data_IF_663894512516
#
_entry.id   IF_663894512516
#
_cell.length_a   1.000
_cell.length_b   1.000
_cell.length_c   1.000
_cell.angle_alpha   90.00
_cell.angle_beta   90.00
_cell.angle_gamma   90.00
#
_symmetry.space_group_name_H-M   'P 1'
#
loop_
_entity.id
_entity.type
_entity.pdbx_description
1 polymer ?
#
# COMPACT_ATOMS: atom_id res chain seq x y z
N UNK A 1 -20.48 -0.63 -17.23
CA UNK A 1 -20.11 -1.59 -17.84
C UNK A 1 -19.11 -0.29 -18.85
N UNK A 2 -19.67 0.64 -19.51
CA UNK A 2 -19.04 1.26 -20.84
C UNK A 2 -17.51 1.87 -20.14
N UNK A 3 -17.73 2.60 -18.94
CA UNK A 3 -16.76 3.19 -18.31
C UNK A 3 -15.40 2.29 -17.95
N UNK A 4 -16.00 0.94 -17.44
CA UNK A 4 -14.52 -0.03 -17.18
C UNK A 4 -13.99 -0.45 -18.55
N UNK A 5 -14.69 -0.50 -19.84
CA UNK A 5 -14.20 -0.35 -21.37
C UNK A 5 -13.43 0.40 -21.55
N UNK A 6 -14.11 1.69 -21.89
CA UNK A 6 -13.11 3.09 -21.66
C UNK A 6 -11.66 2.65 -21.32
N UNK A 7 -11.83 2.69 -19.71
CA UNK A 7 -10.61 2.75 -18.78
C UNK A 7 -9.58 1.79 -19.01
N UNK A 8 -10.10 0.50 -19.58
CA UNK A 8 -9.30 -0.62 -20.60
C UNK A 8 -8.85 -0.49 -21.33
N UNK A 9 -9.59 0.19 -22.68
CA UNK A 9 -9.13 1.03 -23.95
C UNK A 9 -8.01 1.95 -23.94
N UNK A 10 -8.18 2.75 -22.84
CA UNK A 10 -7.41 4.18 -22.90
C UNK A 10 -6.07 3.50 -21.77
N UNK A 11 -5.98 2.84 -20.96
CA UNK A 11 -4.87 2.26 -20.60
C UNK A 11 -4.14 1.26 -21.78
N UNK A 12 -4.70 0.50 -22.46
CA UNK A 12 -3.95 -0.32 -23.67
C UNK A 12 -3.15 0.88 -24.53
N UNK A 13 -3.99 1.99 -24.88
CA UNK A 13 -3.48 2.74 -25.68
C UNK A 13 -2.09 3.72 -25.15
N UNK A 14 -2.58 4.28 -23.84
CA UNK A 14 -1.22 4.94 -23.24
C UNK A 14 -0.31 3.97 -23.02
N UNK A 15 -0.63 2.60 -22.58
CA UNK A 15 0.41 1.91 -22.74
C UNK A 15 1.33 1.74 -24.19
N UNK A 16 0.76 1.63 -25.30
CA UNK A 16 1.61 1.41 -26.07
C UNK A 16 1.92 2.72 -26.93
N UNK A 17 1.50 3.68 -26.92
CA UNK A 17 2.06 5.15 -27.50
C UNK A 17 2.97 5.69 -26.16
N UNK A 18 3.22 5.25 -25.05
CA UNK A 18 4.37 5.38 -24.01
C UNK A 18 5.55 4.46 -24.01
N UNK A 19 5.07 3.44 -25.36
CA UNK A 19 6.36 2.53 -25.17
C UNK A 19 7.88 2.86 -25.39
N UNK A 20 8.73 2.66 -24.93
CA UNK A 20 10.80 3.08 -24.56
C UNK A 20 11.51 2.53 -23.74
N UNK A 21 12.29 2.91 -23.48
CA UNK A 21 13.39 2.30 -22.43
C UNK A 21 13.40 3.48 -21.14
N UNK A 22 13.54 4.40 -21.35
CA UNK A 22 13.80 5.35 -20.35
C UNK A 22 13.39 5.06 -18.62
N UNK A 23 12.02 4.34 -18.55
CA UNK A 23 11.74 4.32 -17.30
C UNK A 23 11.20 2.67 -17.22
N UNK A 24 11.39 2.03 -16.13
CA UNK A 24 10.79 0.31 -15.64
C UNK A 24 10.30 0.41 -15.07
N UNK A 25 9.08 -0.31 -14.94
CA UNK A 25 8.02 -0.99 -14.29
C UNK A 25 8.12 -2.46 -13.58
N UNK A 26 8.98 -2.53 -12.54
CA UNK A 26 8.97 -4.13 -11.52
C UNK A 26 7.95 -5.04 -11.53
N UNK A 27 7.03 -4.56 -11.25
CA UNK A 27 5.62 -5.02 -10.62
C UNK A 27 5.00 -5.47 -12.52
N UNK A 28 5.10 -4.66 -13.55
CA UNK A 28 4.25 -5.51 -14.66
C UNK A 28 5.41 -5.53 -15.83
N UNK A 29 7.09 -5.64 -15.38
CA UNK A 29 8.36 -5.82 -16.29
C UNK A 29 8.29 -5.14 -17.52
N UNK A 30 7.36 -3.81 -17.41
CA UNK A 30 7.85 -2.98 -18.63
C UNK A 30 8.59 -1.71 -18.53
N UNK A 31 8.98 -1.05 -19.96
CA UNK A 31 9.56 -0.40 -20.19
C UNK A 31 8.95 1.33 -20.64
N UNK A 32 8.82 2.31 -20.70
CA UNK A 32 7.94 3.45 -21.19
C UNK A 32 8.60 4.24 -21.24
N UNK A 33 8.71 5.41 -22.30
CA UNK A 33 9.63 6.57 -22.43
C UNK A 33 9.22 7.69 -21.10
N UNK A 34 8.07 7.62 -20.46
CA UNK A 34 7.59 7.60 -19.10
C UNK A 34 6.62 7.33 -18.38
N UNK A 35 6.37 7.71 -17.10
CA UNK A 35 5.53 7.44 -16.42
C UNK A 35 4.41 8.90 -16.75
N UNK A 36 2.92 8.34 -15.98
CA UNK A 36 1.91 9.35 -16.07
C UNK A 36 1.55 9.84 -14.75
N UNK A 37 1.63 11.43 -15.00
CA UNK A 37 1.16 12.21 -13.39
C UNK A 37 0.65 11.45 -12.52
N UNK A 38 0.52 11.84 -11.72
CA UNK A 38 -0.46 11.42 -10.36
C UNK A 38 -1.20 12.30 -9.17
N UNK A 39 -1.88 12.34 -8.62
CA UNK A 39 -2.43 12.87 -7.91
C UNK A 39 -3.22 14.05 -7.52
N UNK A 40 -3.54 14.81 -6.54
CA UNK A 40 -4.08 16.17 -6.40
C UNK A 40 -3.22 17.17 -6.75
N UNK A 41 -1.55 17.00 -6.01
CA UNK A 41 -0.41 17.63 -6.45
C UNK A 41 0.06 17.41 -7.61
N UNK A 42 -0.68 16.62 -8.66
CA UNK A 42 0.17 16.10 -9.63
C UNK A 42 1.73 15.48 -9.94
N UNK A 43 1.48 14.77 -9.25
CA UNK A 43 3.40 14.03 -8.73
C UNK A 43 3.67 13.48 -10.54
N UNK A 44 5.02 14.35 -11.12
CA UNK A 44 4.88 13.81 -12.25
C UNK A 44 5.22 12.44 -12.67
N UNK A 45 5.58 12.09 -13.32
CA UNK A 45 5.60 10.22 -13.87
C UNK A 45 5.78 9.36 -12.36
N UNK A 46 4.71 9.52 -12.11
CA UNK A 46 3.95 8.81 -10.40
C UNK A 46 3.77 7.41 -11.00
N UNK A 47 2.80 7.69 -12.13
CA UNK A 47 2.06 6.11 -12.19
C UNK A 47 2.16 5.42 -13.61
N UNK A 48 2.27 4.01 -13.07
CA UNK A 48 2.93 3.50 -14.78
C UNK A 48 1.60 3.51 -15.52
N UNK A 49 1.82 3.31 -16.45
CA UNK A 49 0.69 3.70 -17.55
C UNK A 49 0.01 2.18 -17.95
N UNK A 50 0.80 1.14 -17.52
CA UNK A 50 0.43 -0.56 -17.40
C UNK A 50 -0.29 -1.02 -16.18
N UNK A 51 -0.03 -1.08 -15.93
CA UNK A 51 -0.19 -1.54 -14.08
C UNK A 51 -1.13 -0.82 -13.04
N UNK A 52 -0.58 0.75 -13.32
CA UNK A 52 -1.34 1.81 -12.35
C UNK A 52 -0.59 2.11 -10.86
N UNK A 53 0.88 1.20 -10.85
CA UNK A 53 1.69 1.28 -9.73
C UNK A 53 2.03 2.55 -9.55
N UNK A 54 2.21 3.33 -8.16
CA UNK A 54 3.16 4.31 -7.52
C UNK A 54 4.28 3.88 -7.17
N UNK A 55 5.05 5.03 -6.92
CA UNK A 55 6.54 5.15 -6.65
C UNK A 55 6.29 3.69 -4.95
N UNK A 56 5.54 4.02 -4.47
CA UNK A 56 5.45 2.97 -2.89
C UNK A 56 5.76 1.58 -3.76
N UNK A 57 4.24 1.03 -4.41
CA UNK A 57 4.19 -0.05 -4.81
C UNK A 57 5.21 -0.92 -5.47
N UNK A 58 5.74 -0.14 -6.10
CA UNK A 58 7.12 -0.61 -6.85
C UNK A 58 7.97 -0.66 -5.90
N UNK A 59 8.73 -0.09 -5.05
CA UNK A 59 9.23 -0.55 -3.49
C UNK A 59 9.12 -1.49 -2.89
N UNK A 60 7.59 -1.82 -2.73
CA UNK A 60 6.79 -2.66 -2.01
C UNK A 60 7.43 -3.82 -2.75
N UNK A 61 7.07 -3.79 -3.69
CA UNK A 61 7.10 -5.23 -4.79
C UNK A 61 8.94 -6.01 -4.45
N UNK A 62 10.07 -4.78 -4.66
CA UNK A 62 11.18 -4.81 -5.11
C UNK A 62 11.57 -5.06 -3.94
N UNK A 63 10.85 -4.67 -2.51
CA UNK A 63 11.12 -5.37 -0.71
C UNK A 63 11.09 -6.91 -0.94
N UNK A 64 9.34 -7.44 -1.41
CA UNK A 64 8.74 -8.41 -1.40
C UNK A 64 9.66 -9.22 -2.48
N UNK A 65 10.60 -9.22 -3.13
CA UNK A 65 11.40 -9.60 -4.06
C UNK A 65 12.45 -10.24 -3.61
N UNK A 66 13.18 -9.52 -3.03
CA UNK A 66 14.40 -9.28 -2.46
C UNK A 66 14.64 -10.51 -0.54
N UNK A 67 13.23 -10.28 -0.59
CA UNK A 67 13.50 -10.81 0.89
C UNK A 67 12.72 -12.35 0.34
N UNK A 68 12.39 -12.67 -0.41
CA UNK A 68 11.76 -13.67 -1.31
C UNK A 68 10.67 -14.19 -0.12
N UNK A 69 9.79 -13.07 -0.17
CA UNK A 69 8.33 -13.79 0.58
C UNK A 69 7.88 -14.53 0.34
N UNK A 70 7.20 -14.58 -1.32
CA UNK A 70 6.74 -15.31 -1.63
C UNK A 70 6.82 -16.86 -2.36
N UNK A 71 8.38 -17.42 -1.92
CA UNK A 71 8.92 -18.35 -2.17
C UNK A 71 7.89 -19.69 -1.99
N UNK A 72 7.32 -19.42 -0.61
CA UNK A 72 6.39 -20.62 0.06
C UNK A 72 5.16 -20.31 -0.29
N UNK A 73 4.38 -21.60 0.21
CA UNK A 73 2.97 -21.04 0.03
C UNK A 73 2.40 -20.57 1.68
N UNK A 74 1.58 -19.72 0.98
CA UNK A 74 1.06 -18.60 2.24
C UNK A 74 -0.42 -17.72 1.94
N UNK A 75 -1.29 -17.77 2.85
CA UNK A 75 -2.18 -16.95 3.05
C UNK A 75 -2.20 -15.57 3.21
N UNK A 76 -2.27 -14.51 2.49
CA UNK A 76 -2.20 -13.09 2.17
C UNK A 76 -3.75 -12.53 2.55
N UNK A 77 -3.51 -11.44 3.68
CA UNK A 77 -4.75 -10.98 3.71
C UNK A 77 -3.70 -9.27 2.66
N UNK A 78 -4.80 -9.08 2.25
CA UNK A 78 -4.87 -7.52 1.60
C UNK A 78 -5.50 -6.87 2.07
N UNK A 79 -5.57 -5.50 2.22
CA UNK A 79 -6.06 -4.57 3.58
C UNK A 79 -6.31 -3.49 2.05
N UNK A 80 -7.61 -2.80 1.41
CA UNK A 80 -7.53 -1.91 0.38
C UNK A 80 -6.84 -2.16 -0.55
N UNK A 81 -6.62 -3.47 -1.19
CA UNK A 81 -5.91 -3.58 -2.78
C UNK A 81 -5.71 -2.55 -3.50
N UNK A 82 -4.64 -2.38 -3.78
CA UNK A 82 -3.92 -1.64 -4.86
C UNK A 82 -4.02 -2.41 -6.25
N UNK A 83 -4.77 -1.93 -7.00
CA UNK A 83 -5.11 -2.63 -8.59
C UNK A 83 -3.51 -2.97 -9.35
N UNK A 84 -1.99 -2.46 -8.60
CA UNK A 84 -0.97 -3.85 -9.25
C UNK A 84 -0.98 -4.76 -8.18
N UNK A 85 -0.33 -4.12 -7.23
CA UNK A 85 -0.34 -5.36 -5.98
C UNK A 85 -1.44 -6.61 -6.12
N UNK A 86 -3.06 -6.47 -6.16
CA UNK A 86 -3.76 -6.94 -6.77
C UNK A 86 -3.65 -7.89 -7.79
N UNK A 87 -3.17 -7.58 -8.69
CA UNK A 87 -3.20 -8.23 -10.05
C UNK A 87 -2.11 -9.15 -9.83
N UNK A 88 -0.68 -8.86 -9.20
CA UNK A 88 0.11 -10.05 -9.29
C UNK A 88 -0.12 -10.75 -8.35
N UNK A 89 -0.35 -10.66 -6.71
CA UNK A 89 -0.90 -11.94 -5.63
C UNK A 89 -1.97 -12.60 -5.96
N UNK A 90 -3.22 -12.21 -7.11
CA UNK A 90 -3.86 -12.87 -7.56
C UNK A 90 -3.60 -13.89 -8.47
N UNK A 91 -2.68 -13.80 -9.14
CA UNK A 91 -2.33 -14.64 -10.35
C UNK A 91 -1.11 -15.46 -9.75
N UNK A 92 -0.11 -15.45 -8.54
CA UNK A 92 0.71 -15.94 -8.13
C UNK A 92 0.43 -17.41 -7.58
N UNK A 93 1.23 -18.81 -7.56
CA UNK A 93 0.92 -20.14 -7.33
C UNK A 93 0.87 -20.13 -6.02
N UNK A 94 1.95 -19.57 -4.82
CA UNK A 94 2.01 -19.62 -4.02
C UNK A 94 1.52 -18.69 -3.18
N UNK A 95 0.66 -18.33 -3.54
CA UNK A 95 -0.64 -17.35 -2.36
C UNK A 95 -2.14 -17.56 -2.58
N UNK A 96 -2.09 -17.75 -1.28
CA UNK A 96 -4.01 -18.04 -1.33
C UNK A 96 -4.50 -16.62 -1.01
N UNK A 97 -5.42 -15.62 -1.92
CA UNK A 97 -5.14 -14.38 -2.18
C UNK A 97 -6.33 -14.17 -0.71
N UNK A 98 -6.65 -13.17 -0.18
CA UNK A 98 -8.01 -12.34 0.63
C UNK A 98 -7.75 -11.39 0.53
N UNK A 99 -8.17 -10.62 -0.61
CA UNK A 99 -8.46 -9.07 -1.15
C UNK A 99 -9.12 -8.56 0.46
N UNK A 100 -9.47 -7.69 1.07
CA UNK A 100 -10.17 -7.09 1.93
C UNK A 100 -10.31 -5.51 2.13
N UNK A 101 -11.41 -4.93 1.97
CA UNK A 101 -11.54 -3.64 1.92
C UNK A 101 -13.37 -3.29 2.94
N UNK A 102 -13.71 -2.41 3.06
CA UNK A 102 -14.66 -1.50 4.19
C UNK A 102 -15.90 -1.83 3.19
N UNK A 103 -15.92 -1.96 1.71
CA UNK A 103 -16.90 -1.94 1.04
C UNK A 103 -17.86 -0.46 0.86
N UNK A 104 -17.31 0.67 0.74
CA UNK A 104 -18.34 1.59 0.82
C UNK A 104 -18.79 1.84 -0.16
N UNK A 105 -19.86 2.40 -0.33
CA UNK A 105 -21.02 2.30 -1.10
C UNK A 105 -20.71 3.54 -2.02
N UNK A 106 -20.54 3.45 -3.28
CA UNK A 106 -20.52 4.15 -4.40
C UNK A 106 -18.67 3.93 -4.95
N UNK A 107 -18.01 2.86 -4.13
CA UNK A 107 -17.09 2.41 -5.11
C UNK A 107 -16.91 1.15 -5.33
N UNK A 108 -16.12 0.93 -6.57
CA UNK A 108 -15.95 -0.43 -7.39
C UNK A 108 -15.35 -0.67 -7.12
N UNK A 109 -14.86 -2.14 -6.71
CA UNK A 109 -14.02 -3.41 -5.84
C UNK A 109 -13.98 -4.71 -6.86
N UNK A 110 -12.49 -5.40 -6.81
CA UNK A 110 -12.84 -6.31 -7.30
C UNK A 110 -13.75 -7.27 -7.00
N UNK A 111 -14.62 -8.36 -7.93
CA UNK A 111 -15.35 -9.12 -6.92
C UNK A 111 -15.06 -10.32 -6.09
N UNK A 112 -14.06 -10.71 -6.32
CA UNK A 112 -13.37 -11.31 -5.41
C UNK A 112 -13.00 -10.74 -3.59
N UNK A 113 -13.11 -8.93 -3.59
CA UNK A 113 -12.62 -8.27 -2.46
C UNK A 113 -13.79 -9.05 -1.16
N UNK A 114 -13.64 -9.17 -0.16
CA UNK A 114 -14.59 -9.37 0.82
C UNK A 114 -14.20 -8.26 1.92
N UNK A 115 -15.42 -8.29 2.19
CA UNK A 115 -16.15 -6.60 3.41
C UNK A 115 -15.66 -7.48 4.57
N UNK A 116 -14.41 -6.20 5.09
CA UNK A 116 -13.52 -6.43 6.23
C UNK A 116 -13.59 -4.54 6.58
N UNK A 117 -14.31 -4.87 8.30
CA UNK A 117 -13.26 -3.76 9.19
C UNK A 117 -11.88 -3.96 9.81
N UNK A 118 -11.70 -2.99 9.60
CA UNK A 118 -9.86 -3.37 10.17
C UNK A 118 -9.84 -3.49 11.55
N UNK A 119 -10.64 -2.84 12.19
CA UNK A 119 -10.95 -2.51 13.58
C UNK A 119 -11.74 -4.11 14.68
N UNK A 120 -12.15 -4.94 13.60
CA UNK A 120 -12.72 -6.31 13.72
C UNK A 120 -12.77 -7.13 12.70
N UNK A 121 -11.84 -7.69 12.52
CA UNK A 121 -11.45 -8.52 11.57
C UNK A 121 -11.90 -10.11 11.62
N UNK A 122 -13.10 -10.79 10.77
CA UNK A 122 -13.87 -11.74 10.81
C UNK A 122 -13.34 -12.98 10.80
N UNK A 123 -12.03 -13.01 11.15
CA UNK A 123 -11.20 -14.28 10.81
C UNK A 123 -10.78 -14.91 12.35
N UNK A 124 -10.47 -16.00 12.62
CA UNK A 124 -10.25 -16.30 13.90
C UNK A 124 -8.09 -15.63 13.82
N UNK A 125 -8.17 -16.02 15.68
CA UNK A 125 -6.13 -15.69 15.96
C UNK A 125 -5.69 -16.79 14.83
N UNK A 126 -4.39 -16.24 14.41
CA UNK A 126 -3.48 -17.03 14.36
C UNK A 126 -3.80 -17.67 12.35
N UNK A 127 -4.89 -16.54 12.00
CA UNK A 127 -5.29 -17.46 10.52
C UNK A 127 -4.23 -16.98 9.15
N UNK A 128 -3.76 -15.76 9.38
CA UNK A 128 -2.82 -15.22 7.96
C UNK A 128 -1.16 -15.59 8.14
N UNK A 129 -0.53 -15.70 7.29
CA UNK A 129 0.41 -16.07 7.29
C UNK A 129 1.37 -14.91 6.94
N UNK A 130 0.60 -13.54 6.18
CA UNK A 130 1.01 -12.61 5.99
C UNK A 130 -0.27 -11.59 5.80
N UNK A 131 0.48 -10.56 5.84
CA UNK A 131 -0.69 -9.30 5.84
C UNK A 131 0.22 -7.66 5.01
N UNK A 132 -1.12 -7.16 4.09
CA UNK A 132 -0.59 -6.03 3.63
C UNK A 132 -1.51 -4.93 3.94
N UNK A 133 -0.84 -3.67 4.78
CA UNK A 133 -1.86 -2.50 5.01
C UNK A 133 -1.08 -1.60 4.88
N UNK A 134 -1.55 -1.31 3.74
CA UNK A 134 -0.59 -0.03 2.96
C UNK A 134 -1.46 1.59 2.61
N UNK A 135 -1.29 2.76 3.26
CA UNK A 135 -2.24 3.89 3.38
C UNK A 135 -3.37 3.88 3.96
N UNK A 136 -3.79 3.09 5.10
CA UNK A 136 -4.99 2.52 5.83
C UNK A 136 -5.13 2.96 6.60
N UNK A 137 -4.40 3.01 7.77
CA UNK A 137 -4.68 3.17 8.76
C UNK A 137 -4.49 5.29 9.21
N UNK A 138 -4.19 5.74 8.35
CA UNK A 138 -4.40 7.26 8.52
C UNK A 138 -6.15 7.82 8.37
N UNK A 139 -7.12 6.51 7.77
CA UNK A 139 -8.58 6.93 7.42
C UNK A 139 -9.32 6.34 8.79
N UNK A 140 -8.79 5.18 9.71
CA UNK A 140 -9.46 4.80 11.15
C UNK A 140 -9.39 5.60 11.74
N UNK A 141 -10.19 5.78 12.45
CA UNK A 141 -10.33 6.72 13.20
C UNK A 141 -9.72 6.35 14.78
N UNK A 142 -9.61 4.27 15.20
CA UNK A 142 -8.98 3.58 16.03
C UNK A 142 -7.97 2.70 15.55
N UNK A 143 -6.78 3.65 14.98
CA UNK A 143 -5.90 2.67 14.78
C UNK A 143 -5.25 1.31 15.17
N UNK A 144 -5.62 2.39 16.68
CA UNK A 144 -4.80 0.89 17.84
C UNK A 144 -5.59 -0.43 17.93
N UNK A 145 -6.73 -0.17 17.74
CA UNK A 145 -7.48 -1.35 17.67
C UNK A 145 -7.30 -2.49 16.25
N UNK A 146 -7.47 -1.44 15.45
CA UNK A 146 -6.88 -1.83 13.94
C UNK A 146 -5.88 -2.83 14.24
N UNK A 147 -4.53 -1.94 14.63
CA UNK A 147 -3.18 -2.57 14.74
C UNK A 147 -3.38 -4.00 15.47
N UNK A 148 -3.76 -3.97 17.02
CA UNK A 148 -4.77 -5.13 17.48
C UNK A 148 -4.97 -6.35 16.74
N UNK A 149 -6.13 -5.99 16.16
CA UNK A 149 -6.98 -7.24 14.63
C UNK A 149 -6.15 -7.20 14.36
N UNK A 150 -4.75 -6.87 13.56
CA UNK A 150 -3.71 -6.92 12.41
C UNK A 150 -2.78 -7.81 13.35
N UNK A 151 -2.36 -7.88 14.13
CA UNK A 151 -1.68 -8.38 15.14
C UNK A 151 -1.93 -10.40 15.93
N UNK A 152 -3.73 -9.78 15.46
CA UNK A 152 -4.57 -11.27 15.92
C UNK A 152 -3.97 -11.96 15.26
N UNK A 153 -4.84 -11.60 14.18
CA UNK A 153 -5.11 -12.46 13.55
C UNK A 153 -3.77 -12.96 12.18
N UNK A 154 -2.71 -12.67 12.65
CA UNK A 154 -1.27 -12.93 12.23
C UNK A 154 -0.72 -13.89 12.87
N UNK A 155 -0.83 -15.04 12.17
CA UNK A 155 0.23 -16.21 12.48
C UNK A 155 1.66 -15.95 13.24
N UNK A 156 2.01 -17.15 14.33
CA UNK A 156 2.95 -16.62 14.74
C UNK A 156 4.38 -16.97 13.45
N UNK A 157 5.45 -16.29 13.28
CA UNK A 157 6.37 -16.53 12.53
C UNK A 157 5.68 -16.01 11.07
N UNK A 158 4.60 -15.65 11.42
CA UNK A 158 3.89 -14.68 9.73
C UNK A 158 4.30 -13.46 10.06
N UNK A 159 4.38 -12.53 8.59
CA UNK A 159 4.73 -11.27 8.40
C UNK A 159 3.36 -10.10 7.70
N UNK A 160 4.11 -9.23 8.29
CA UNK A 160 2.95 -8.32 7.75
C UNK A 160 3.98 -6.75 7.33
N UNK A 161 3.38 -6.41 5.96
CA UNK A 161 4.19 -4.82 5.62
C UNK A 161 2.64 -3.78 6.02
N UNK A 162 3.59 -3.15 6.82
CA UNK A 162 2.35 -1.62 7.25
C UNK A 162 3.21 -0.62 6.77
N UNK A 163 2.53 0.46 6.06
CA UNK A 163 3.11 1.53 5.26
C UNK A 163 1.72 2.59 5.85
N UNK A 164 1.94 3.54 6.31
CA UNK A 164 1.22 5.17 6.31
C UNK A 164 2.32 6.70 5.58
N UNK A 165 1.56 7.15 5.02
CA UNK A 165 2.40 9.05 5.19
C UNK A 165 2.63 9.44 6.40
N UNK A 166 4.03 9.29 6.53
CA UNK A 166 4.70 10.10 7.01
C UNK A 166 5.24 11.59 7.02
N UNK A 167 4.99 12.61 7.94
CA UNK A 167 5.83 13.74 8.20
C UNK A 167 7.05 13.50 9.12
N UNK A 168 8.37 13.22 8.47
CA UNK A 168 9.51 12.83 8.95
C UNK A 168 9.74 13.66 9.80
N UNK A 169 9.38 15.47 9.29
CA UNK A 169 9.46 16.30 10.41
C UNK A 169 8.88 16.72 11.77
N UNK A 170 7.90 15.65 12.30
CA UNK A 170 7.19 15.58 13.39
C UNK A 170 7.50 14.23 14.11
N UNK A 171 8.08 14.17 15.04
CA UNK A 171 8.40 13.69 16.48
C UNK A 171 7.00 12.96 16.80
N UNK A 172 6.13 13.78 16.91
CA UNK A 172 4.89 12.74 17.35
C UNK A 172 3.62 12.84 16.08
N UNK A 173 3.17 11.98 16.16
CA UNK A 173 1.31 11.81 15.54
C UNK A 173 0.61 12.99 15.96
N UNK A 174 0.37 13.69 15.01
CA UNK A 174 -0.71 14.77 15.13
C UNK A 174 -2.23 14.44 14.62
N UNK A 175 -3.28 14.14 15.49
CA UNK A 175 -4.44 13.87 15.59
C UNK A 175 -5.36 14.60 16.18
N UNK A 176 -6.28 15.09 16.08
CA UNK A 176 -7.32 16.16 16.90
C UNK A 176 -8.83 15.75 16.88
N UNK A 177 -9.42 15.37 17.71
CA UNK A 177 -10.88 14.93 17.58
C UNK A 177 -11.60 15.79 17.14
N UNK A 178 -11.28 17.33 17.59
CA UNK A 178 -12.11 18.35 16.90
C UNK A 178 -11.93 18.65 15.61
N UNK A 179 -10.55 18.48 15.19
CA UNK A 179 -11.07 18.62 13.57
C UNK A 179 -11.73 17.50 12.72
N UNK A 180 -13.19 17.59 12.30
CA UNK A 180 -13.92 16.81 12.07
C UNK A 180 -14.60 16.96 10.73
N UNK A 181 -14.70 18.27 10.56
CA UNK A 181 -14.93 19.06 9.29
C UNK A 181 -13.75 18.20 7.42
N UNK A 182 -14.09 18.35 6.62
CA UNK A 182 -13.68 17.37 5.62
C UNK A 182 -12.40 19.03 4.97
N UNK A 183 -12.69 19.93 5.45
CA UNK A 183 -12.13 20.79 4.81
C UNK A 183 -10.76 20.99 5.82
N UNK A 184 -10.79 20.77 7.23
CA UNK A 184 -10.13 21.01 8.03
C UNK A 184 -9.30 19.93 8.17
N UNK A 185 -9.57 18.39 8.10
CA UNK A 185 -8.79 17.66 7.81
C UNK A 185 -8.16 17.74 6.25
N UNK A 186 -8.10 18.60 5.32
CA UNK A 186 -7.69 18.85 4.29
C UNK A 186 -6.67 19.66 4.28
N UNK A 187 -6.55 20.82 5.12
CA UNK A 187 -5.90 21.86 5.73
C UNK A 187 -4.43 21.30 6.92
N UNK A 188 -4.91 20.21 7.46
CA UNK A 188 -4.33 20.14 8.74
C UNK A 188 -3.68 18.18 8.72
N UNK A 189 -4.09 17.60 7.77
CA UNK A 189 -3.66 16.21 7.80
C UNK A 189 -3.46 16.20 6.11
N UNK A 190 -3.94 16.60 5.54
CA UNK A 190 -3.42 16.81 3.43
C UNK A 190 -4.35 16.68 2.41
N UNK A 191 -5.34 15.29 3.24
CA UNK A 191 -6.43 14.85 2.66
C UNK A 191 -8.10 15.03 3.33
N UNK A 192 -8.66 14.97 2.68
CA UNK A 192 -10.34 15.15 3.19
C UNK A 192 -10.92 14.37 4.17
N UNK A 193 -10.01 12.85 4.00
CA UNK A 193 -10.73 11.95 4.33
C UNK A 193 -9.52 11.12 5.52
N UNK A 194 -8.35 11.82 5.79
CA UNK A 194 -7.69 11.82 6.68
C UNK A 194 -7.81 11.97 8.26
N UNK A 195 -7.58 11.48 9.50
CA UNK A 195 -7.72 11.72 10.54
C UNK A 195 -6.30 11.55 11.49
N UNK A 196 -5.22 11.85 10.86
CA UNK A 196 -4.73 11.99 11.54
C UNK A 196 -3.44 11.77 10.58
N UNK A 197 -2.37 13.06 10.56
CA UNK A 197 -0.81 12.68 9.86
C UNK A 197 0.06 12.14 10.67
N UNK A 198 0.71 10.87 11.12
CA UNK A 198 1.79 10.61 11.20
C UNK A 198 2.94 10.95 11.34
N UNK A 199 3.45 11.03 12.90
CA UNK A 199 5.12 11.17 12.87
C UNK A 199 5.90 10.30 13.22
N UNK A 200 7.13 10.45 13.34
CA UNK A 200 8.18 9.51 13.73
C UNK A 200 8.04 8.67 14.44
N UNK A 201 7.10 8.42 15.63
CA UNK A 201 6.51 7.61 16.44
C UNK A 201 5.54 6.98 16.11
N UNK A 202 5.19 6.19 14.94
CA UNK A 202 4.69 5.21 14.04
C UNK A 202 4.88 3.90 14.77
N UNK A 203 6.47 3.33 14.66
CA UNK A 203 6.90 2.23 15.20
C UNK A 203 6.70 2.33 16.48
N UNK A 204 6.22 3.37 17.52
CA UNK A 204 5.82 2.53 18.72
C UNK A 204 4.29 2.06 19.31
N UNK A 205 3.29 2.77 18.06
CA UNK A 205 2.01 2.21 17.99
C UNK A 205 1.92 0.67 17.70
N UNK A 206 2.88 0.31 16.67
CA UNK A 206 3.13 -0.95 15.90
C UNK A 206 3.64 -1.88 17.47
N UNK A 207 5.03 -1.62 17.94
CA UNK A 207 5.28 -2.11 18.89
C UNK A 207 4.16 -2.52 20.11
N UNK A 208 3.48 -1.18 20.50
CA UNK A 208 2.36 -1.58 21.37
C UNK A 208 0.80 -2.52 20.86
N UNK A 209 0.55 -2.63 19.89
CA UNK A 209 -0.11 -3.88 18.94
C UNK A 209 0.95 -5.55 19.21
N UNK A 210 2.20 -5.28 19.91
CA UNK A 210 3.02 -6.86 19.75
C UNK A 210 3.40 -6.80 18.66
N UNK A 211 3.79 -6.44 17.57
CA UNK A 211 4.82 -6.65 16.45
C UNK A 211 6.09 -6.35 16.84
N UNK A 212 6.91 -7.52 16.22
CA UNK A 212 8.27 -6.72 16.06
C UNK A 212 8.62 -6.27 15.01
N UNK A 213 9.66 -4.95 14.84
CA UNK A 213 9.61 -4.24 13.73
C UNK A 213 11.02 -3.91 13.17
N UNK A 214 11.13 -4.33 12.34
CA UNK A 214 12.18 -4.12 10.97
C UNK A 214 12.07 -2.79 10.32
N UNK A 215 12.47 -1.95 10.38
CA UNK A 215 12.49 -0.67 9.48
C UNK A 215 13.30 -0.51 8.11
N UNK A 216 12.36 -0.76 6.90
CA UNK A 216 13.48 -0.88 5.95
C UNK A 216 13.22 0.31 4.90
N UNK A 217 14.55 0.85 4.37
CA UNK A 217 14.65 1.64 3.49
C UNK A 217 15.11 0.92 2.46
N UNK A 218 14.41 0.19 1.45
CA UNK A 218 14.67 0.14 0.05
C UNK A 218 15.21 0.46 -0.64
N UNK A 219 14.74 2.01 -0.34
CA UNK A 219 15.14 3.03 -1.58
C UNK A 219 16.78 3.15 -1.51
N UNK A 220 17.24 3.60 -0.27
CA UNK A 220 18.49 3.60 -0.20
C UNK A 220 19.70 2.37 -0.68
N UNK A 221 18.91 1.07 -0.49
CA UNK A 221 19.73 0.11 -0.85
C UNK A 221 19.57 -0.30 -2.33
N UNK A 222 18.99 0.26 -2.94
CA UNK A 222 19.51 0.34 -4.32
C UNK A 222 20.41 1.25 -4.97
N UNK A 223 21.00 0.71 -6.13
CA UNK A 223 21.28 1.99 -7.01
C UNK A 223 20.88 3.30 -7.38
N UNK A 224 21.64 4.07 -7.52
CA UNK A 224 20.75 5.43 -8.02
C UNK A 224 20.29 5.51 -9.25
N UNK A 225 21.14 4.88 -10.33
CA UNK A 225 20.69 4.27 -11.83
C UNK A 225 18.36 3.89 -11.77
N UNK A 226 19.19 2.44 -10.67
CA UNK A 226 18.05 2.02 -11.21
C UNK A 226 16.57 3.15 -10.26
N UNK A 227 16.97 3.59 -8.97
CA UNK A 227 15.35 4.46 -8.74
C UNK A 227 15.54 5.27 -9.42
N UNK A 228 16.39 5.86 -10.14
CA UNK A 228 15.53 6.59 -11.23
C UNK A 228 14.90 5.96 -12.53
N UNK A 229 15.65 4.99 -13.05
CA UNK A 229 14.94 4.25 -13.99
C UNK A 229 13.42 3.64 -13.59
N UNK A 230 13.22 3.41 -12.38
CA UNK A 230 12.41 2.88 -11.66
C UNK A 230 10.99 3.89 -11.07
N UNK A 231 11.42 5.34 -10.82
CA UNK A 231 11.02 6.54 -10.46
C UNK A 231 10.44 5.93 -8.56
N UNK A 232 11.10 5.80 -8.71
CA UNK A 232 11.24 5.67 -6.36
C UNK A 232 11.31 6.54 -5.99
N UNK A 233 10.77 6.85 -5.20
CA UNK A 233 10.45 7.81 -4.25
C UNK A 233 11.19 7.68 -3.03
N UNK A 234 12.27 9.05 -2.54
CA UNK A 234 12.99 8.92 -1.23
C UNK A 234 11.92 9.26 -0.30
N UNK A 235 12.12 8.46 1.04
CA UNK A 235 11.09 8.85 2.30
C UNK A 235 9.65 7.86 2.15
N UNK A 236 9.76 7.17 1.29
CA UNK A 236 8.48 5.62 1.62
C UNK A 236 9.22 4.65 2.78
N UNK A 237 8.88 4.65 3.97
CA UNK A 237 9.72 3.99 4.70
C UNK A 237 8.73 2.24 4.84
N UNK A 238 9.14 1.04 4.48
CA UNK A 238 8.53 -0.14 4.37
C UNK A 238 8.39 -0.74 5.81
N UNK A 239 7.41 -0.72 6.92
CA UNK A 239 7.29 -1.33 8.11
C UNK A 239 7.18 -2.74 8.00
N UNK A 240 8.51 -3.62 8.04
CA UNK A 240 8.18 -5.14 8.19
C UNK A 240 7.86 -5.63 9.73
N UNK A 241 6.50 -6.24 9.89
CA UNK A 241 6.51 -6.09 11.33
C UNK A 241 5.81 -7.86 11.21
N UNK A 242 6.80 -8.89 11.97
CA UNK A 242 6.21 -9.79 12.80
C UNK A 242 6.19 -10.29 13.66
N UNK A 243 5.24 -11.12 14.05
CA UNK A 243 4.85 -12.23 15.43
C UNK A 243 5.50 -13.08 15.65
#
# INVERSE_FOLDING_TARGET
MIRKIIHRLTRILYSHLLTGDAVYCPICEKEFKKFLDYGVQKRQHAQCPNCKSLERHRLIWLFIKSKKLLDHHLKLLHIAPEPALFNEFRKHPNVEYVPADKLITGYSYPKETVKVDITSIPYGTDYFNSILCIHVLEHIDDDRSALKELFRVLKPGGWAIIMVPMDTKMVKTFEDPLISSSADRKKYYGQSDHVRLYGLDFPDRLNEAGFTIEINDTYHDLPEADRKKMRLRQGEYIYYCTK
#
